data_IF_641667567385
#
_entry.id   IF_641667567385
#
_cell.length_a   1.000
_cell.length_b   1.000
_cell.length_c   1.000
_cell.angle_alpha   90.00
_cell.angle_beta   90.00
_cell.angle_gamma   90.00
#
_symmetry.space_group_name_H-M   'P 1'
#
loop_
_entity.id
_entity.type
_entity.pdbx_description
1 polymer ?
#
# COMPACT_ATOMS: atom_id res chain seq x y z
N UNK A 1 -16.20 -5.33 11.68
CA UNK A 1 -15.64 -4.23 10.96
C UNK A 1 -14.20 -4.58 10.34
N UNK A 2 -13.94 -4.93 9.44
CA UNK A 2 -12.92 -5.11 8.99
C UNK A 2 -11.81 -3.88 8.77
N UNK A 3 -10.40 -3.69 9.76
CA UNK A 3 -9.88 -3.03 9.83
C UNK A 3 -8.75 -3.10 8.46
N UNK A 4 -9.02 -2.08 7.44
CA UNK A 4 -7.90 -2.13 6.19
C UNK A 4 -6.96 -1.41 6.57
N UNK A 5 -6.25 -2.19 7.44
CA UNK A 5 -4.67 -1.81 8.08
C UNK A 5 -3.62 -2.87 8.35
N UNK A 6 -2.37 -2.31 7.89
CA UNK A 6 -0.75 -3.18 7.89
C UNK A 6 -0.53 -2.62 9.38
N UNK A 7 -0.36 -3.87 10.37
CA UNK A 7 0.06 -3.59 11.54
C UNK A 7 1.57 -3.96 11.64
N UNK A 8 2.39 -3.23 11.93
CA UNK A 8 4.36 -3.72 12.02
C UNK A 8 4.06 -3.43 13.40
N UNK A 9 4.38 -5.08 14.48
CA UNK A 9 4.90 -4.86 15.37
C UNK A 9 7.14 -5.18 15.15
N UNK A 10 7.28 -4.76 16.08
CA UNK A 10 9.13 -4.44 16.36
C UNK A 10 8.88 -5.35 17.48
N UNK A 11 9.98 -6.09 17.77
CA UNK A 11 10.67 -6.85 18.12
C UNK A 11 10.65 -6.37 20.57
N UNK A 12 10.60 -4.91 20.51
CA UNK A 12 9.90 -4.37 22.14
C UNK A 12 8.37 -4.00 22.00
N UNK A 13 7.63 -4.44 21.26
CA UNK A 13 6.42 -4.89 20.81
C UNK A 13 5.76 -3.35 21.02
N UNK A 14 6.34 -2.17 20.01
CA UNK A 14 5.79 -1.15 19.55
C UNK A 14 5.22 -1.95 18.29
N UNK A 15 3.46 -1.59 18.32
CA UNK A 15 2.68 -1.52 16.64
C UNK A 15 2.84 0.11 15.74
N UNK A 16 2.77 -0.40 15.01
CA UNK A 16 2.51 1.05 13.79
C UNK A 16 2.03 0.37 13.67
N UNK A 17 0.67 1.17 13.35
CA UNK A 17 -0.28 0.62 12.64
C UNK A 17 -0.45 1.86 11.19
N UNK A 18 -0.94 1.17 10.11
CA UNK A 18 -0.89 2.32 8.40
C UNK A 18 -2.77 1.32 8.72
N UNK A 19 -3.42 3.18 8.51
CA UNK A 19 -4.65 2.43 7.80
C UNK A 19 -4.69 2.66 6.67
N UNK A 20 -4.82 1.93 5.83
CA UNK A 20 -4.86 1.26 3.93
C UNK A 20 -5.91 2.39 3.57
N UNK A 21 -6.60 2.70 4.04
CA UNK A 21 -8.19 3.93 3.19
C UNK A 21 -7.46 5.43 3.80
N UNK A 22 -6.87 5.63 4.66
CA UNK A 22 -5.79 7.52 4.52
C UNK A 22 -4.84 7.12 3.83
N UNK A 23 -4.26 6.15 3.93
CA UNK A 23 -3.10 6.20 3.06
C UNK A 23 -3.38 6.21 1.50
N UNK A 24 -4.34 5.23 1.34
CA UNK A 24 -4.79 5.05 -0.44
C UNK A 24 -5.74 6.73 -0.97
N UNK A 25 -6.24 7.38 0.16
CA UNK A 25 -7.11 8.09 -0.06
C UNK A 25 -6.36 9.46 -1.33
N UNK A 26 -6.81 9.68 -1.73
CA UNK A 26 -6.31 10.59 -3.20
C UNK A 26 -5.82 9.83 -4.30
N UNK A 27 -5.28 8.58 -3.74
CA UNK A 27 -4.82 7.97 -5.51
C UNK A 27 -5.02 7.59 -6.07
N UNK A 28 -4.82 8.04 -7.58
CA UNK A 28 -5.18 8.08 -8.85
C UNK A 28 -5.34 6.20 -9.75
N UNK A 29 -5.90 5.61 -9.25
CA UNK A 29 -5.51 3.68 -9.89
C UNK A 29 -6.58 3.61 -10.85
N UNK A 30 -5.36 2.63 -11.34
CA UNK A 30 -6.58 2.04 -12.53
C UNK A 30 -7.36 0.33 -11.94
N UNK A 31 -8.22 0.21 -12.52
CA UNK A 31 -8.86 -1.20 -11.90
C UNK A 31 -7.87 -2.41 -12.23
N UNK A 32 -6.22 -2.06 -12.95
CA UNK A 32 -5.27 -2.89 -12.59
C UNK A 32 -4.39 -3.03 -12.10
N UNK A 33 -3.78 -1.25 -11.26
CA UNK A 33 -3.13 -0.92 -10.32
C UNK A 33 -3.37 -0.69 -8.94
N UNK A 34 -5.25 -0.80 -8.57
CA UNK A 34 -5.46 -0.94 -7.71
C UNK A 34 -5.45 -2.55 -7.54
N UNK A 35 -6.09 -3.52 -7.72
CA UNK A 35 -5.69 -4.63 -7.89
C UNK A 35 -4.06 -5.22 -7.05
N UNK A 36 -3.13 -4.46 -8.43
CA UNK A 36 -1.79 -4.90 -7.64
C UNK A 36 -1.36 -4.29 -6.36
N UNK A 37 -2.21 -2.82 -6.47
CA UNK A 37 -1.74 -2.53 -4.91
C UNK A 37 -2.51 -3.54 -3.14
N UNK A 38 -3.74 -3.71 -4.24
CA UNK A 38 -4.31 -4.70 -3.14
C UNK A 38 -3.30 -6.08 -2.83
N UNK A 39 -2.67 -6.42 -4.11
CA UNK A 39 -1.53 -7.45 -3.81
C UNK A 39 -0.59 -7.26 -3.16
N UNK A 40 -0.08 -6.28 -3.04
CA UNK A 40 1.49 -5.58 -2.40
C UNK A 40 0.98 -5.47 -0.85
N UNK A 41 -0.44 -5.23 -0.84
CA UNK A 41 -0.01 -5.02 0.91
C UNK A 41 -0.65 -6.21 1.41
N UNK A 42 -1.14 -7.22 1.09
CA UNK A 42 -1.25 -8.53 1.66
C UNK A 42 -0.04 -9.35 1.09
N UNK A 43 0.89 -9.62 0.08
CA UNK A 43 1.81 -10.72 0.23
C UNK A 43 2.86 -9.72 0.43
N UNK A 44 2.96 -8.60 0.12
CA UNK A 44 4.32 -8.09 0.80
C UNK A 44 3.81 -6.66 1.86
N UNK A 45 3.39 -6.93 2.61
CA UNK A 45 2.98 -5.98 3.54
C UNK A 45 3.88 -4.46 4.16
N UNK A 46 5.53 -4.97 4.15
CA UNK A 46 6.37 -4.19 4.64
C UNK A 46 7.03 -3.22 3.48
N UNK A 47 7.00 -4.19 2.11
CA UNK A 47 6.90 -3.19 0.72
C UNK A 47 5.97 -1.86 0.70
N UNK A 48 4.90 -2.30 1.02
CA UNK A 48 3.89 -1.33 1.00
C UNK A 48 3.69 -0.45 2.09
N UNK A 49 4.46 -0.62 3.61
CA UNK A 49 4.05 -0.31 4.62
C UNK A 49 5.47 1.53 4.38
N UNK A 50 6.47 0.44 3.56
CA UNK A 50 7.31 1.40 3.30
C UNK A 50 7.02 2.73 2.51
N UNK A 51 6.25 2.39 1.03
CA UNK A 51 5.97 3.07 -0.02
C UNK A 51 4.59 4.00 0.78
N UNK A 52 4.22 3.24 1.75
CA UNK A 52 3.04 4.71 2.55
C UNK A 52 3.69 5.39 3.33
N UNK A 53 4.82 5.15 4.19
CA UNK A 53 5.43 5.96 5.24
C UNK A 53 6.12 6.94 3.99
N UNK A 54 6.65 6.90 3.20
CA UNK A 54 7.36 7.94 2.53
C UNK A 54 6.53 8.23 1.66
N UNK A 55 5.64 8.04 1.50
CA UNK A 55 4.44 9.20 0.90
C UNK A 55 4.60 8.67 -0.40
N UNK A 56 5.04 7.27 -1.16
CA UNK A 56 5.57 7.11 -2.39
C UNK A 56 4.31 6.32 -3.27
N UNK A 57 3.12 5.90 -2.60
CA UNK A 57 2.08 4.98 -3.39
C UNK A 57 2.05 5.25 -4.49
N UNK A 58 1.53 6.85 -4.76
CA UNK A 58 0.98 7.17 -6.20
C UNK A 58 2.45 7.21 -7.48
N UNK A 59 3.41 7.01 -7.14
CA UNK A 59 4.53 6.94 -7.74
C UNK A 59 4.58 5.12 -8.19
N UNK A 60 4.62 4.36 -7.38
CA UNK A 60 4.32 2.99 -7.61
C UNK A 60 3.23 2.53 -8.57
N UNK A 61 2.13 3.33 -8.28
CA UNK A 61 0.70 3.01 -8.54
C UNK A 61 1.05 4.16 -10.22
N UNK A 62 1.41 4.75 -10.47
CA UNK A 62 2.06 5.12 -12.35
C UNK A 62 2.88 4.73 -12.73
N UNK A 63 3.56 3.78 -11.64
CA UNK A 63 4.65 2.59 -12.31
C UNK A 63 4.55 1.40 -12.58
N UNK A 64 3.11 1.37 -12.24
CA UNK A 64 2.40 -0.40 -12.39
C UNK A 64 1.66 0.30 -13.65
N UNK A 65 0.53 1.13 -13.52
CA UNK A 65 -0.30 1.32 -14.71
C UNK A 65 0.47 1.42 -16.01
N UNK A 66 1.78 1.78 -16.13
CA UNK A 66 2.75 1.90 -17.27
C UNK A 66 3.48 0.44 -17.83
N UNK A 67 3.34 -0.43 -16.66
CA UNK A 67 3.62 -1.83 -17.25
C UNK A 67 2.36 -2.21 -18.02
N UNK A 68 0.85 -2.49 -17.49
CA UNK A 68 -0.12 -2.92 -18.17
C UNK A 68 0.12 -2.08 -19.44
N UNK A 69 0.94 -1.23 -20.11
CA UNK A 69 0.58 -0.63 -21.38
C UNK A 69 1.70 -1.44 -22.49
N UNK A 70 2.56 -2.13 -21.70
CA UNK A 70 3.25 -3.04 -22.67
C UNK A 70 2.49 -4.51 -23.12
#
# INVERSE_FOLDING_TARGET
MYHNSIDVTTFNGYTLRIDCNVAEDGLRTTPGSQCALNALAIDEPLEYATLALDGNLQMWVDAEDSLELL
#
